data_IF_524079523936
#
_entry.id   IF_524079523936
#
_cell.length_a   1.000
_cell.length_b   1.000
_cell.length_c   1.000
_cell.angle_alpha   90.00
_cell.angle_beta   90.00
_cell.angle_gamma   90.00
#
_symmetry.space_group_name_H-M   'P 1'
#
loop_
_entity.id
_entity.type
_entity.pdbx_description
1 polymer ?
#
# COMPACT_ATOMS: atom_id res chain seq x y z
N UNK A 1 -22.71 -52.77 18.44
CA UNK A 1 -22.01 -53.19 17.34
C UNK A 1 -22.43 -53.72 16.05
N UNK A 2 -22.76 -53.17 14.92
CA UNK A 2 -23.02 -53.73 13.65
C UNK A 2 -22.04 -55.09 12.97
N UNK A 3 -21.89 -56.26 13.27
CA UNK A 3 -20.37 -56.92 12.45
C UNK A 3 -20.95 -56.78 11.10
N UNK A 4 -19.65 -56.57 10.35
CA UNK A 4 -19.85 -56.48 9.01
C UNK A 4 -18.94 -57.98 8.15
N UNK A 5 -19.97 -57.87 7.84
CA UNK A 5 -19.51 -60.00 7.12
C UNK A 5 -18.90 -59.38 5.82
N UNK A 6 -17.25 -59.84 5.71
CA UNK A 6 -16.79 -59.89 4.34
C UNK A 6 -16.75 -60.93 3.80
N UNK A 7 -17.50 -61.38 3.24
CA UNK A 7 -17.55 -61.89 2.21
C UNK A 7 -16.48 -62.63 1.33
N UNK A 8 -15.80 -62.16 0.58
CA UNK A 8 -14.53 -62.04 -0.10
C UNK A 8 -13.35 -62.36 0.53
N UNK A 9 -12.37 -63.10 -0.54
CA UNK A 9 -10.75 -63.18 0.45
C UNK A 9 -10.30 -61.82 0.11
N UNK A 10 -9.68 -60.92 1.69
CA UNK A 10 -9.18 -59.90 1.58
C UNK A 10 -7.61 -60.21 0.98
N UNK A 11 -7.69 -59.46 0.01
CA UNK A 11 -5.89 -59.69 -1.04
C UNK A 11 -5.07 -58.87 -0.24
N UNK A 12 -5.58 -57.64 0.88
CA UNK A 12 -4.34 -56.75 1.40
C UNK A 12 -5.62 -55.88 2.11
N UNK A 13 -5.00 -55.70 3.33
CA UNK A 13 -5.22 -54.43 4.45
C UNK A 13 -4.25 -53.18 4.33
N UNK A 14 -5.09 -52.16 4.40
CA UNK A 14 -4.15 -50.94 4.61
C UNK A 14 -4.23 -50.11 6.28
N UNK A 15 -3.64 -50.26 7.28
CA UNK A 15 -4.34 -49.34 8.28
C UNK A 15 -4.27 -47.45 7.83
N UNK A 16 -5.46 -47.55 7.66
CA UNK A 16 -5.47 -45.86 7.61
C UNK A 16 -4.92 -45.99 9.32
N UNK A 17 -4.10 -44.47 8.53
CA UNK A 17 -3.31 -43.41 9.80
C UNK A 17 -4.21 -42.29 9.52
N UNK A 18 -4.97 -42.05 10.19
CA UNK A 18 -5.75 -40.59 10.32
C UNK A 18 -5.44 -39.07 9.56
N UNK A 19 -3.91 -39.27 10.72
CA UNK A 19 -2.76 -38.32 10.59
C UNK A 19 -1.92 -38.00 9.46
N UNK A 20 -1.96 -39.47 8.90
CA UNK A 20 -1.02 -39.32 7.39
C UNK A 20 -2.52 -39.26 6.24
N UNK A 21 -3.36 -39.04 6.45
CA UNK A 21 -4.48 -39.14 5.35
C UNK A 21 -4.79 -37.45 6.03
N UNK A 22 -4.89 -36.54 7.08
CA UNK A 22 -4.74 -35.47 7.52
C UNK A 22 -3.70 -34.71 6.32
N UNK A 23 -2.52 -35.22 6.86
CA UNK A 23 -1.22 -34.37 6.19
C UNK A 23 -1.13 -34.21 4.69
N UNK A 24 -1.91 -35.64 4.03
CA UNK A 24 -1.84 -35.49 2.76
C UNK A 24 -2.88 -34.87 2.20
N UNK A 25 -4.43 -34.28 2.65
CA UNK A 25 -5.32 -33.39 2.58
C UNK A 25 -4.44 -32.42 2.59
N UNK A 26 -4.07 -31.66 3.72
CA UNK A 26 -3.54 -30.50 3.75
C UNK A 26 -2.42 -30.22 2.97
N UNK A 27 -1.45 -31.01 2.51
CA UNK A 27 -0.63 -30.90 1.26
C UNK A 27 -1.49 -30.46 -0.01
N UNK A 28 -2.31 -31.35 -0.57
CA UNK A 28 -3.06 -31.29 -1.42
C UNK A 28 -3.62 -29.62 -1.22
N UNK A 29 -3.98 -29.86 -0.29
CA UNK A 29 -5.04 -28.42 -0.53
C UNK A 29 -3.91 -27.07 -0.56
N UNK A 30 -2.64 -27.11 -0.13
CA UNK A 30 -1.97 -25.90 -0.13
C UNK A 30 -1.11 -26.33 -1.68
N UNK A 31 -1.04 -27.36 -2.05
CA UNK A 31 -0.33 -27.11 -3.69
C UNK A 31 -1.90 -26.76 -4.64
N UNK A 32 -3.16 -27.05 -4.38
CA UNK A 32 -3.94 -26.29 -5.26
C UNK A 32 -3.96 -24.85 -5.00
N UNK A 33 -3.43 -24.00 -4.24
CA UNK A 33 -3.54 -22.33 -3.93
C UNK A 33 -2.70 -21.67 -5.18
N UNK A 34 -3.48 -21.02 -5.82
CA UNK A 34 -2.97 -20.61 -6.95
C UNK A 34 -2.22 -19.49 -6.72
N UNK A 35 -0.99 -19.15 -6.99
CA UNK A 35 -0.18 -18.21 -7.22
C UNK A 35 -0.13 -17.45 -8.17
N UNK A 36 -0.31 -16.06 -8.14
CA UNK A 36 0.26 -15.19 -9.85
C UNK A 36 1.25 -15.57 -10.00
N UNK A 37 1.37 -15.82 -11.17
CA UNK A 37 2.31 -15.76 -12.39
C UNK A 37 2.03 -15.31 -14.04
N UNK A 38 2.73 -15.50 -14.83
CA UNK A 38 2.71 -15.27 -16.24
C UNK A 38 1.57 -16.22 -17.09
N UNK A 39 1.31 -17.56 -16.22
CA UNK A 39 0.32 -17.86 -17.36
C UNK A 39 -1.08 -18.00 -16.89
N UNK A 40 -1.30 -16.97 -15.99
CA UNK A 40 -2.78 -16.64 -15.57
C UNK A 40 -3.18 -15.45 -15.86
N UNK A 41 -4.61 -16.42 -17.18
CA UNK A 41 -5.28 -15.49 -17.81
C UNK A 41 -6.05 -14.36 -16.81
N UNK A 42 -6.26 -13.10 -17.72
CA UNK A 42 -6.90 -12.11 -17.10
C UNK A 42 -8.40 -12.60 -17.17
N UNK A 43 -8.86 -12.58 -15.96
CA UNK A 43 -10.21 -12.57 -15.65
C UNK A 43 -11.47 -11.82 -16.43
N UNK A 44 -12.60 -11.83 -16.72
CA UNK A 44 -13.50 -11.44 -17.07
C UNK A 44 -13.73 -9.63 -16.70
N UNK A 45 -13.65 -10.18 -15.36
CA UNK A 45 -13.97 -8.79 -14.04
C UNK A 45 -12.71 -8.56 -12.96
N UNK A 46 -12.12 -7.67 -12.76
CA UNK A 46 -11.50 -6.41 -11.73
C UNK A 46 -11.48 -5.80 -11.08
N UNK A 47 -11.34 -6.12 -9.61
CA UNK A 47 -11.62 -5.03 -9.00
C UNK A 47 -10.54 -4.01 -8.58
N UNK A 48 -10.88 -2.76 -8.74
CA UNK A 48 -9.80 -1.85 -8.98
C UNK A 48 -10.47 -0.66 -7.98
N UNK A 49 -9.33 0.17 -7.97
CA UNK A 49 -9.72 1.23 -7.02
C UNK A 49 -8.80 2.88 -7.96
N UNK A 50 -9.51 4.02 -8.12
CA UNK A 50 -8.76 5.26 -8.87
C UNK A 50 -8.35 6.35 -8.12
N UNK A 51 -7.39 6.64 -8.16
CA UNK A 51 -6.60 7.53 -7.28
C UNK A 51 -6.26 8.61 -8.25
N UNK A 52 -6.51 10.12 -7.29
CA UNK A 52 -6.39 11.44 -7.96
C UNK A 52 -4.93 11.71 -7.70
N UNK A 53 -4.34 12.33 -8.23
CA UNK A 53 -2.92 13.29 -8.06
C UNK A 53 -3.07 14.21 -8.44
N UNK A 54 -3.01 15.52 -7.71
CA UNK A 54 -3.41 17.32 -8.07
C UNK A 54 -2.04 17.75 -7.39
N UNK A 55 -1.10 17.76 -8.57
CA UNK A 55 0.40 18.66 -8.52
C UNK A 55 0.14 19.99 -8.74
N UNK A 56 0.88 20.76 -8.15
CA UNK A 56 0.97 22.22 -8.29
C UNK A 56 1.31 22.39 -9.71
N UNK A 57 2.78 21.94 -10.22
CA UNK A 57 3.16 21.73 -11.41
C UNK A 57 2.41 22.25 -12.68
N UNK A 58 1.55 21.43 -12.50
CA UNK A 58 0.90 21.38 -13.67
C UNK A 58 -0.57 21.30 -13.59
N UNK A 59 -1.53 21.99 -14.39
CA UNK A 59 -3.01 22.19 -14.25
C UNK A 59 -4.15 20.75 -14.28
N UNK A 60 -3.42 20.27 -14.99
CA UNK A 60 -4.46 18.68 -14.64
C UNK A 60 -3.76 17.29 -14.44
N UNK A 61 -4.94 17.17 -13.30
CA UNK A 61 -4.66 15.83 -12.27
C UNK A 61 -4.04 14.63 -13.46
N UNK A 62 -3.32 14.07 -12.59
CA UNK A 62 -2.99 12.51 -12.91
C UNK A 62 -4.10 11.44 -12.25
N UNK A 63 -5.23 10.43 -12.86
CA UNK A 63 -5.54 9.32 -12.41
C UNK A 63 -4.99 8.28 -12.36
N UNK A 64 -4.51 7.84 -11.64
CA UNK A 64 -4.12 6.69 -10.96
C UNK A 64 -4.62 5.24 -10.90
N UNK A 65 -5.16 4.23 -11.62
CA UNK A 65 -6.11 2.64 -11.55
C UNK A 65 -5.93 2.32 -11.45
N UNK A 66 -5.48 1.13 -10.45
CA UNK A 66 -4.73 0.03 -9.86
C UNK A 66 -6.32 -1.39 -9.73
N UNK A 67 -5.88 -2.03 -10.73
CA UNK A 67 -6.86 -3.16 -10.61
C UNK A 67 -6.27 -4.41 -10.28
N UNK A 68 -7.31 -5.27 -9.36
CA UNK A 68 -6.65 -6.71 -8.74
C UNK A 68 -7.62 -7.28 -8.96
N UNK A 69 -6.61 -8.85 -9.11
CA UNK A 69 -7.10 -9.88 -9.45
C UNK A 69 -7.24 -10.73 -8.10
N UNK A 70 -8.54 -11.26 -7.73
CA UNK A 70 -8.72 -11.93 -6.51
C UNK A 70 -8.41 -13.42 -6.57
N UNK A 71 -7.06 -14.36 -5.67
CA UNK A 71 -6.47 -15.59 -5.85
C UNK A 71 -7.68 -16.16 -5.12
N UNK A 72 -7.56 -17.24 -5.33
CA UNK A 72 -8.48 -18.50 -4.35
C UNK A 72 -9.73 -18.10 -4.25
N UNK A 73 -10.56 -17.08 -5.24
CA UNK A 73 -11.61 -16.52 -3.87
C UNK A 73 -12.65 -18.10 -3.41
N UNK A 74 -13.24 -17.28 -2.38
CA UNK A 74 -14.09 -18.31 -1.16
C UNK A 74 -13.02 -19.66 -0.50
N UNK A 75 -11.86 -19.28 -0.84
CA UNK A 75 -11.21 -20.41 0.36
C UNK A 75 -10.35 -19.53 1.22
N UNK A 76 -9.98 -20.09 2.17
CA UNK A 76 -8.71 -19.42 3.72
C UNK A 76 -7.41 -19.02 2.71
N UNK A 77 -7.39 -19.05 1.48
CA UNK A 77 -6.22 -18.15 0.79
C UNK A 77 -6.77 -17.53 0.03
N UNK A 78 -7.51 -16.92 0.28
CA UNK A 78 -7.86 -15.82 -1.04
C UNK A 78 -7.06 -14.55 -0.44
N UNK A 79 -6.57 -14.31 -1.35
CA UNK A 79 -5.97 -12.55 -1.23
C UNK A 79 -6.06 -11.75 -2.82
N UNK A 80 -5.87 -10.66 -2.75
CA UNK A 80 -5.88 -9.71 -3.84
C UNK A 80 -4.57 -9.51 -4.11
N UNK A 81 -4.35 -9.42 -5.23
CA UNK A 81 -2.77 -9.19 -5.84
C UNK A 81 -2.80 -8.21 -6.87
N UNK A 82 -2.30 -7.24 -6.88
CA UNK A 82 -2.66 -6.26 -8.03
C UNK A 82 -2.48 -6.26 -9.48
N UNK A 83 -2.97 -6.51 -10.66
CA UNK A 83 -2.87 -7.26 -11.89
C UNK A 83 -2.52 -6.11 -13.40
N UNK A 84 -3.11 -4.76 -13.02
CA UNK A 84 -3.18 -3.73 -14.11
C UNK A 84 -2.92 -2.66 -13.52
N UNK A 85 -2.09 -1.52 -13.40
CA UNK A 85 -2.23 -0.41 -13.53
C UNK A 85 -2.87 0.69 -14.65
N UNK A 86 -3.54 1.61 -14.64
CA UNK A 86 -3.54 3.08 -15.63
C UNK A 86 -3.32 4.02 -14.92
N UNK A 87 -2.53 5.24 -15.63
CA UNK A 87 -2.30 6.26 -15.79
C UNK A 87 -2.74 6.96 -16.71
N UNK A 88 -3.61 8.03 -16.07
CA UNK A 88 -4.16 9.03 -17.45
C UNK A 88 -4.61 10.35 -16.96
N UNK A 89 -3.62 11.34 -18.13
CA UNK A 89 -3.67 12.73 -17.40
C UNK A 89 -3.97 13.54 -18.79
N UNK A 90 -4.82 14.52 -19.19
CA UNK A 90 -4.91 15.45 -20.22
C UNK A 90 -3.77 16.15 -20.34
N UNK A 91 -2.88 16.23 -19.56
CA UNK A 91 -1.16 16.60 -19.69
C UNK A 91 -0.51 16.29 -20.88
N UNK A 92 -0.59 16.45 -21.72
CA UNK A 92 0.07 15.63 -23.55
C UNK A 92 1.85 15.76 -23.06
N UNK A 93 2.51 16.55 -22.37
CA UNK A 93 3.77 16.49 -22.08
C UNK A 93 4.25 15.39 -20.84
N UNK A 94 3.19 14.13 -20.51
CA UNK A 94 2.93 13.15 -19.65
C UNK A 94 2.86 11.99 -20.51
N UNK A 95 2.49 12.27 -21.55
CA UNK A 95 2.10 10.90 -22.52
C UNK A 95 3.06 10.09 -22.61
N UNK A 96 4.60 10.18 -23.18
CA UNK A 96 5.31 8.83 -23.71
C UNK A 96 5.96 8.15 -22.11
N UNK A 97 6.24 9.01 -21.47
CA UNK A 97 6.71 8.35 -19.89
C UNK A 97 5.62 7.51 -19.42
N UNK A 98 4.12 8.43 -18.96
CA UNK A 98 3.36 7.79 -18.04
C UNK A 98 2.78 6.31 -18.99
N UNK A 99 2.67 6.30 -20.40
CA UNK A 99 2.51 4.85 -21.62
C UNK A 99 3.81 4.12 -20.93
N UNK A 100 4.63 4.44 -21.42
CA UNK A 100 5.93 3.54 -20.64
C UNK A 100 5.53 2.99 -18.96
N UNK A 101 5.60 3.98 -18.36
CA UNK A 101 5.75 3.69 -16.73
C UNK A 101 4.36 2.77 -16.33
N UNK A 102 3.25 2.59 -17.05
CA UNK A 102 2.33 2.20 -16.66
C UNK A 102 2.14 0.65 -17.64
N UNK A 103 2.88 0.16 -18.82
CA UNK A 103 3.01 -0.73 -19.39
C UNK A 103 4.08 -1.76 -18.20
N UNK A 104 5.40 -0.70 -18.45
CA UNK A 104 6.28 -1.57 -17.04
C UNK A 104 5.54 -2.36 -15.81
N UNK A 105 5.14 -1.34 -15.19
CA UNK A 105 4.35 -1.60 -13.92
C UNK A 105 3.37 -2.72 -14.16
N UNK A 106 2.46 -2.59 -15.23
CA UNK A 106 1.38 -3.78 -14.98
C UNK A 106 2.24 -5.25 -15.59
N UNK A 107 3.12 -5.38 -16.67
CA UNK A 107 4.12 -6.52 -16.72
C UNK A 107 4.51 -6.88 -15.95
N UNK A 108 4.79 -5.83 -14.83
CA UNK A 108 6.11 -6.66 -13.71
C UNK A 108 4.77 -7.46 -12.38
N UNK A 109 3.20 -6.77 -12.58
CA UNK A 109 2.48 -7.26 -11.54
C UNK A 109 1.89 -8.59 -12.64
N UNK A 110 1.35 -8.59 -13.48
CA UNK A 110 1.43 -9.90 -14.46
C UNK A 110 2.47 -10.72 -14.51
N UNK A 111 3.98 -10.66 -13.89
CA UNK A 111 4.57 -11.93 -13.81
C UNK A 111 4.56 -12.23 -12.22
N UNK A 112 3.91 -11.84 -11.44
CA UNK A 112 3.39 -12.48 -10.15
C UNK A 112 5.22 -12.33 -9.29
N UNK A 113 5.32 -12.70 -8.25
CA UNK A 113 5.59 -12.81 -7.27
C UNK A 113 5.61 -11.04 -6.39
N UNK A 114 6.92 -11.26 -5.85
CA UNK A 114 6.99 -9.58 -4.88
C UNK A 114 6.82 -8.53 -5.77
N UNK A 115 5.87 -8.02 -5.89
CA UNK A 115 5.91 -5.95 -6.36
C UNK A 115 6.00 -4.69 -5.60
N UNK A 116 6.15 -5.39 -4.41
CA UNK A 116 6.23 -4.40 -3.42
C UNK A 116 7.08 -3.10 -2.62
N UNK A 117 8.10 -3.42 -4.02
CA UNK A 117 9.88 -3.08 -3.90
C UNK A 117 9.65 -1.93 -5.07
N UNK A 118 8.89 -1.78 -6.01
CA UNK A 118 7.88 -0.74 -6.78
C UNK A 118 7.97 0.65 -5.96
N UNK A 119 6.99 -0.08 -4.57
CA UNK A 119 7.11 1.31 -3.68
C UNK A 119 8.15 1.87 -3.52
N UNK A 120 9.26 1.35 -2.87
CA UNK A 120 10.86 1.73 -2.68
C UNK A 120 11.23 2.64 -3.92
N UNK A 121 11.22 2.21 -4.77
CA UNK A 121 11.75 2.34 -6.19
C UNK A 121 11.29 3.35 -6.80
N UNK A 122 9.41 3.66 -6.86
CA UNK A 122 9.27 4.71 -7.64
C UNK A 122 9.26 6.02 -6.52
N UNK A 123 9.54 6.03 -5.05
CA UNK A 123 9.26 7.11 -4.35
C UNK A 123 11.35 7.48 -4.45
N UNK A 124 11.88 7.19 -5.05
CA UNK A 124 13.30 7.26 -4.90
C UNK A 124 13.44 7.80 -6.07
N UNK A 125 12.38 8.07 -6.56
CA UNK A 125 12.86 9.32 -7.99
C UNK A 125 12.46 10.15 -8.14
N UNK A 126 13.40 11.63 -8.09
CA UNK A 126 13.84 12.79 -7.70
C UNK A 126 13.48 13.91 -8.67
N UNK A 127 12.49 15.03 -8.60
CA UNK A 127 12.39 15.91 -10.02
C UNK A 127 14.13 16.90 -9.81
N UNK A 128 14.55 16.93 -11.10
CA UNK A 128 15.54 17.99 -10.48
C UNK A 128 15.30 19.45 -10.52
N UNK A 129 14.24 19.57 -10.49
CA UNK A 129 13.55 20.74 -10.33
C UNK A 129 13.07 21.17 -8.61
N UNK A 130 13.59 20.14 -8.07
CA UNK A 130 13.14 19.72 -6.39
C UNK A 130 11.81 19.67 -5.78
N UNK A 131 11.11 18.92 -7.07
CA UNK A 131 9.91 18.25 -6.12
C UNK A 131 8.97 19.29 -5.91
N UNK A 132 8.01 19.02 -4.78
CA UNK A 132 6.54 19.70 -4.77
C UNK A 132 6.29 19.84 -3.66
N UNK A 133 5.33 20.45 -3.13
CA UNK A 133 4.45 20.31 -1.75
C UNK A 133 2.92 20.06 -2.71
N UNK A 134 2.62 19.09 -2.03
CA UNK A 134 1.00 18.85 -2.21
C UNK A 134 -0.01 18.97 -1.18
N UNK A 135 -0.77 19.34 -1.57
CA UNK A 135 -2.22 19.57 -0.39
C UNK A 135 -1.94 19.04 0.79
N UNK A 136 -1.95 19.73 2.05
CA UNK A 136 -1.61 19.08 3.34
C UNK A 136 -0.30 19.59 3.88
N UNK A 137 0.54 19.95 2.75
CA UNK A 137 1.92 20.32 3.05
C UNK A 137 3.20 19.11 3.24
N UNK A 138 2.42 17.99 2.63
CA UNK A 138 3.55 17.53 1.96
C UNK A 138 3.90 17.29 0.87
N UNK A 139 5.83 17.30 1.51
CA UNK A 139 6.85 17.18 -0.13
C UNK A 139 6.34 16.05 -0.32
N UNK A 140 6.59 15.96 -2.30
CA UNK A 140 7.01 15.10 -2.55
C UNK A 140 8.12 15.39 -3.57
N UNK A 141 9.28 14.05 -3.53
CA UNK A 141 10.22 14.38 -4.50
C UNK A 141 10.30 14.92 -6.09
N UNK A 142 9.00 14.06 -6.51
CA UNK A 142 8.44 14.28 -7.94
C UNK A 142 7.64 13.57 -7.74
N UNK A 143 6.56 13.99 -9.50
CA UNK A 143 5.16 12.86 -9.85
C UNK A 143 5.57 11.66 -9.91
N UNK A 144 6.80 11.13 -10.07
CA UNK A 144 6.76 9.41 -9.85
C UNK A 144 6.83 9.13 -8.57
N UNK A 145 7.47 9.73 -7.40
CA UNK A 145 7.44 9.57 -5.95
C UNK A 145 6.00 9.61 -5.27
N UNK A 146 5.44 10.38 -5.74
CA UNK A 146 3.99 10.63 -5.56
C UNK A 146 2.76 8.87 -6.02
N UNK A 147 3.27 9.08 -7.33
CA UNK A 147 2.87 7.44 -7.59
C UNK A 147 3.51 6.14 -6.87
N UNK A 148 4.36 6.15 -6.30
CA UNK A 148 5.07 5.43 -5.96
C UNK A 148 4.11 5.67 -4.25
N UNK A 149 3.84 6.58 -3.78
CA UNK A 149 3.13 6.46 -2.50
C UNK A 149 1.52 6.13 -3.04
N UNK A 150 1.16 6.61 -4.08
CA UNK A 150 -0.48 5.85 -4.48
C UNK A 150 -0.80 4.63 -4.49
N UNK A 151 0.61 3.58 -4.89
CA UNK A 151 0.98 1.98 -5.15
C UNK A 151 1.33 1.93 -3.50
N UNK A 152 2.24 2.35 -2.87
CA UNK A 152 1.90 1.85 -1.65
C UNK A 152 0.86 2.06 -0.57
N UNK A 153 0.28 3.00 -0.71
CA UNK A 153 -1.42 3.20 -0.08
C UNK A 153 -2.36 1.74 -0.75
N UNK A 154 -2.22 1.77 -1.87
CA UNK A 154 -3.07 0.44 -2.46
C UNK A 154 -2.41 -1.21 -1.97
N UNK A 155 -1.52 -0.60 -2.44
CA UNK A 155 -0.53 -2.26 -1.54
C UNK A 155 -0.87 -2.66 -0.16
N UNK A 156 -1.09 -1.63 0.98
CA UNK A 156 -1.58 -1.67 1.98
C UNK A 156 -2.91 -1.75 2.08
N UNK A 157 -4.05 -0.96 1.12
CA UNK A 157 -5.42 -1.96 1.81
C UNK A 157 -5.42 -2.54 0.74
N UNK A 158 -4.90 -3.50 0.00
CA UNK A 158 -5.20 -5.02 -0.02
C UNK A 158 -4.41 -5.77 0.53
N UNK A 159 -3.63 -5.51 1.61
CA UNK A 159 -2.77 -6.30 2.80
C UNK A 159 -1.70 -6.99 2.37
N UNK A 160 -1.13 -6.33 1.35
CA UNK A 160 0.56 -6.86 0.37
C UNK A 160 1.32 -5.89 1.42
N UNK A 161 1.44 -4.92 1.84
CA UNK A 161 2.00 -3.82 2.72
C UNK A 161 1.38 -3.53 3.87
N UNK A 162 2.60 -3.84 4.84
CA UNK A 162 2.21 -3.34 6.20
C UNK A 162 2.41 -1.86 6.10
N UNK A 163 0.56 -0.89 6.45
CA UNK A 163 1.08 0.14 6.54
C UNK A 163 2.15 0.95 7.37
N UNK A 164 2.36 2.24 7.49
CA UNK A 164 3.02 3.09 8.90
C UNK A 164 1.78 3.40 9.87
N UNK A 165 1.38 1.89 10.40
CA UNK A 165 0.65 2.01 12.01
C UNK A 165 1.29 2.76 12.86
N UNK A 166 0.80 4.11 13.16
CA UNK A 166 0.97 5.27 14.87
C UNK A 166 0.27 4.27 15.19
N UNK A 167 1.05 3.65 16.86
CA UNK A 167 0.62 2.47 17.41
C UNK A 167 -0.35 3.80 18.32
N UNK A 168 -1.01 3.44 19.08
CA UNK A 168 -2.02 3.97 19.82
C UNK A 168 -1.45 5.46 20.78
N UNK A 169 -0.17 5.23 21.50
CA UNK A 169 0.55 5.79 22.29
C UNK A 169 1.13 7.28 21.16
N UNK A 170 1.44 6.86 20.37
CA UNK A 170 1.74 8.09 19.43
C UNK A 170 0.83 8.59 18.82
N UNK A 171 0.01 8.19 18.57
CA UNK A 171 -1.55 8.68 18.39
C UNK A 171 -1.74 9.50 19.29
N UNK A 172 -1.87 9.41 20.22
CA UNK A 172 -1.81 9.82 21.79
C UNK A 172 -1.16 11.24 21.94
N UNK A 173 0.16 10.37 22.04
CA UNK A 173 1.34 11.43 21.75
C UNK A 173 1.06 13.10 20.53
N UNK A 174 0.73 12.46 19.64
CA UNK A 174 0.78 13.22 18.49
C UNK A 174 -0.36 14.23 18.60
N UNK A 175 -1.32 13.94 18.85
CA UNK A 175 -3.05 14.56 19.85
C UNK A 175 -2.75 15.69 20.65
N UNK A 176 -2.27 14.86 21.62
CA UNK A 176 -1.66 16.25 22.95
C UNK A 176 -0.97 17.30 22.34
N UNK A 177 0.39 16.95 21.48
CA UNK A 177 1.48 17.97 20.93
C UNK A 177 0.45 18.81 20.30
N UNK A 178 -0.24 18.21 19.27
CA UNK A 178 -0.91 19.45 18.73
C UNK A 178 -1.73 20.20 19.39
N UNK A 179 -2.52 19.88 20.44
CA UNK A 179 -3.62 20.23 21.06
C UNK A 179 -2.40 21.52 21.89
N UNK A 180 -1.48 20.86 22.67
CA UNK A 180 -0.66 21.57 23.23
C UNK A 180 -0.06 22.65 22.42
N UNK A 181 0.47 22.66 21.08
CA UNK A 181 0.80 23.65 20.23
C UNK A 181 -0.41 24.87 19.73
N UNK A 182 -1.42 24.24 19.53
CA UNK A 182 -3.03 24.36 19.21
C UNK A 182 -3.44 26.27 20.80
N UNK A 183 -2.98 25.70 21.77
CA UNK A 183 -3.35 26.23 23.05
C UNK A 183 -2.55 27.69 23.07
N UNK A 184 -0.89 27.12 22.69
CA UNK A 184 0.04 28.15 23.24
C UNK A 184 0.24 29.17 21.83
N UNK A 185 -0.18 29.06 20.77
CA UNK A 185 -0.22 29.98 19.32
C UNK A 185 -1.36 30.82 19.37
N UNK A 186 -2.64 30.35 20.32
CA UNK A 186 -4.07 31.02 19.90
C UNK A 186 -4.38 31.02 18.67
N UNK A 187 -4.10 30.63 17.98
CA UNK A 187 -4.44 30.37 16.28
C UNK A 187 -5.53 29.44 15.99
N UNK A 188 -6.44 29.92 15.09
CA UNK A 188 -7.49 29.05 15.05
C UNK A 188 -7.10 27.69 14.64
N UNK A 189 -7.91 26.61 14.94
CA UNK A 189 -7.57 24.72 14.59
C UNK A 189 -7.17 24.63 13.30
N UNK A 190 -6.08 24.30 12.46
CA UNK A 190 -5.76 24.13 11.31
C UNK A 190 -6.83 22.59 10.90
N UNK A 191 -7.65 22.54 10.03
CA UNK A 191 -8.63 21.57 10.00
C UNK A 191 -8.13 20.20 9.38
N UNK A 192 -8.50 19.30 9.79
CA UNK A 192 -7.45 18.08 9.20
C UNK A 192 -7.92 17.82 7.82
N UNK A 193 -6.03 17.70 7.36
CA UNK A 193 -5.93 17.76 5.92
C UNK A 193 -5.82 19.14 4.94
N UNK A 194 -6.02 20.59 5.77
CA UNK A 194 -5.35 21.70 5.59
C UNK A 194 -4.10 22.06 5.46
N UNK A 195 -3.14 21.12 6.73
CA UNK A 195 -1.55 21.17 6.43
C UNK A 195 -1.56 21.11 8.14
N UNK A 196 -0.32 22.00 8.17
CA UNK A 196 -0.21 22.29 9.79
C UNK A 196 0.02 23.99 9.81
N UNK A 197 0.29 24.46 11.11
CA UNK A 197 0.70 25.90 11.10
C UNK A 197 1.38 26.42 10.15
N UNK A 198 1.10 27.37 10.19
CA UNK A 198 1.53 28.58 9.31
C UNK A 198 3.13 28.64 10.15
N UNK A 199 4.24 28.46 9.21
CA UNK A 199 5.81 28.50 9.75
C UNK A 199 6.55 27.72 10.18
N UNK A 200 5.60 26.23 9.92
CA UNK A 200 6.00 24.59 10.25
C UNK A 200 6.83 24.83 9.27
N UNK A 201 8.02 23.70 9.76
CA UNK A 201 9.63 23.64 8.76
C UNK A 201 9.28 21.58 8.32
N UNK A 202 9.88 21.66 7.23
CA UNK A 202 10.10 20.11 6.53
C UNK A 202 10.60 19.28 7.28
N UNK A 203 9.57 18.07 8.03
CA UNK A 203 10.26 17.24 8.53
C UNK A 203 11.47 16.32 8.01
N UNK A 204 12.50 15.96 8.16
CA UNK A 204 13.48 14.90 7.71
C UNK A 204 13.05 13.77 7.30
N UNK A 205 12.04 13.64 8.67
CA UNK A 205 11.87 11.73 8.86
C UNK A 205 10.59 11.84 7.99
N UNK A 206 9.59 12.40 8.00
CA UNK A 206 8.26 12.06 7.15
C UNK A 206 7.71 12.92 6.12
N UNK A 207 9.06 13.89 5.92
CA UNK A 207 8.52 14.67 4.84
C UNK A 207 7.63 15.90 4.85
N UNK A 208 6.70 15.80 5.82
CA UNK A 208 5.47 16.95 6.02
C UNK A 208 6.18 18.08 6.50
N UNK A 209 5.39 19.42 5.98
CA UNK A 209 5.69 20.72 6.48
C UNK A 209 4.63 20.83 8.02
N UNK A 210 5.66 20.28 9.09
CA UNK A 210 4.88 20.03 10.40
C UNK A 210 5.81 20.16 11.67
N UNK A 211 6.93 20.53 11.17
CA UNK A 211 8.10 20.81 12.38
C UNK A 211 7.82 22.16 12.50
N UNK A 212 7.48 21.63 14.42
CA UNK A 212 7.56 23.53 15.26
C UNK A 212 8.12 23.35 16.24
N UNK A 213 8.74 24.34 16.64
CA UNK A 213 9.24 24.81 18.24
C UNK A 213 8.32 24.47 19.11
N UNK A 214 8.55 23.74 20.19
CA UNK A 214 7.69 23.55 21.45
C UNK A 214 8.46 22.79 22.92
N UNK A 215 8.12 22.97 23.29
CA UNK A 215 9.11 22.53 24.57
C UNK A 215 10.66 22.90 24.77
N UNK A 216 10.99 23.55 23.91
CA UNK A 216 12.26 23.62 24.17
C UNK A 216 12.93 22.94 22.72
N UNK A 217 11.85 22.00 22.33
CA UNK A 217 12.81 20.97 21.05
C UNK A 217 11.58 21.54 19.70
N UNK A 218 12.13 20.80 18.48
CA UNK A 218 11.72 21.18 17.38
C UNK A 218 10.92 19.70 17.15
N UNK A 219 9.59 19.77 17.08
CA UNK A 219 8.94 18.67 17.06
C UNK A 219 7.55 18.64 15.70
N UNK A 220 7.64 17.31 15.39
CA UNK A 220 7.16 16.95 14.07
C UNK A 220 5.28 17.19 14.38
N UNK A 221 4.33 17.36 14.33
CA UNK A 221 3.23 17.24 14.71
C UNK A 221 2.77 16.29 13.59
N UNK A 222 3.10 15.65 12.51
CA UNK A 222 2.58 14.83 11.84
C UNK A 222 3.06 13.04 11.83
N UNK A 223 4.44 13.06 12.54
CA UNK A 223 4.90 11.79 12.84
C UNK A 223 5.21 11.46 14.15
N UNK A 224 5.35 12.58 14.91
CA UNK A 224 6.50 12.75 16.66
C UNK A 224 7.68 12.61 16.53
N UNK A 225 8.59 12.88 15.31
CA UNK A 225 9.79 13.01 15.88
C UNK A 225 9.78 14.21 16.47
N UNK A 226 10.96 14.44 17.34
CA UNK A 226 11.31 15.11 18.05
C UNK A 226 13.02 15.29 18.42
N UNK A 227 13.33 16.03 17.86
CA UNK A 227 15.05 16.69 18.36
C UNK A 227 15.23 18.07 19.29
N UNK A 228 15.99 18.13 19.98
CA UNK A 228 16.52 18.93 21.33
C UNK A 228 17.22 19.20 20.92
N UNK A 229 17.71 20.86 21.20
CA UNK A 229 19.28 21.38 20.83
C UNK A 229 19.83 21.32 22.24
#
# INVERSE_FOLDING_TARGET
MSAVKITQKIKGFKVVNEAEEQALAAAAEAASVVQMDETLERPDTLIGATYKIKSPLFEHALYVTINDMVLNAGTAHEQRRPFEIFINSKNMDHFQWIVALTRIMSAVFRKGGDCTFLVEELKAVFDPRGGYLKKGGIYMPSIVAEIGGVLERHLTAIGLLRGPELDEEQRLFLAEKRAAYEAAQGTSKVEPGEGFPAGAQLCGKCNSMAVVQMDGCATCLNCGHSKCG
#
